data_IF_182278270815
#
_entry.id   IF_182278270815
#
_cell.length_a   1.000
_cell.length_b   1.000
_cell.length_c   1.000
_cell.angle_alpha   90.00
_cell.angle_beta   90.00
_cell.angle_gamma   90.00
#
_symmetry.space_group_name_H-M   'P 1'
#
loop_
_entity.id
_entity.type
_entity.pdbx_description
1 polymer ?
#
# COMPACT_ATOMS: atom_id res chain seq x y z
N UNK A 1 19.75 8.03 -18.41
CA UNK A 1 18.90 7.69 -19.25
C UNK A 1 17.69 6.88 -18.56
N UNK A 2 16.41 6.93 -18.71
CA UNK A 2 14.95 7.08 -18.07
C UNK A 2 14.96 5.34 -18.32
N UNK A 3 14.99 4.41 -17.30
CA UNK A 3 14.57 3.39 -16.80
C UNK A 3 12.98 2.70 -17.59
N UNK A 4 13.02 1.74 -17.48
CA UNK A 4 11.19 1.50 -17.65
C UNK A 4 10.85 1.59 -16.84
N UNK A 5 11.31 1.36 -15.23
CA UNK A 5 10.76 1.11 -14.02
C UNK A 5 10.90 2.60 -13.17
N UNK A 6 11.51 3.55 -14.27
CA UNK A 6 11.60 5.32 -13.68
C UNK A 6 10.18 5.61 -13.16
N UNK A 7 8.48 5.74 -13.86
CA UNK A 7 7.47 6.13 -13.33
C UNK A 7 7.33 5.29 -12.17
N UNK A 8 7.24 4.04 -12.23
CA UNK A 8 6.81 2.70 -11.11
C UNK A 8 7.42 3.63 -9.85
N UNK A 9 8.91 3.61 -9.96
CA UNK A 9 9.72 4.04 -8.77
C UNK A 9 9.01 5.48 -7.94
N UNK A 10 8.84 5.91 -9.38
CA UNK A 10 8.02 7.19 -9.15
C UNK A 10 6.63 7.72 -8.11
N UNK A 11 5.91 6.40 -8.65
CA UNK A 11 4.68 6.24 -7.69
C UNK A 11 4.81 5.97 -6.56
N UNK A 12 5.52 5.32 -6.02
CA UNK A 12 6.41 4.77 -4.52
C UNK A 12 7.16 6.14 -4.09
N UNK A 13 7.35 6.83 -4.55
CA UNK A 13 7.38 7.90 -4.34
C UNK A 13 6.41 9.14 -3.77
N UNK A 14 5.98 9.01 -4.52
CA UNK A 14 4.51 10.33 -4.62
C UNK A 14 3.70 9.45 -3.13
N UNK A 15 3.46 7.98 -3.62
CA UNK A 15 2.73 7.67 -2.67
C UNK A 15 3.35 8.01 -0.61
N UNK A 16 4.62 7.64 -0.69
CA UNK A 16 5.07 8.00 0.93
C UNK A 16 5.12 9.68 0.89
N UNK A 17 5.26 10.38 -0.32
CA UNK A 17 4.95 11.68 0.18
C UNK A 17 3.61 12.32 0.56
N UNK A 18 2.04 11.67 -0.33
CA UNK A 18 1.27 11.92 0.02
C UNK A 18 0.50 11.49 1.55
N UNK A 19 1.55 10.34 2.03
CA UNK A 19 0.69 9.65 3.52
C UNK A 19 1.32 10.54 4.36
N UNK A 20 2.82 10.80 3.88
CA UNK A 20 3.61 12.02 5.22
C UNK A 20 3.09 13.28 5.14
N UNK A 21 2.12 13.65 4.65
CA UNK A 21 1.53 15.22 4.68
C UNK A 21 -0.01 15.08 4.58
N UNK A 22 -0.69 13.90 4.90
CA UNK A 22 -1.76 13.13 5.26
C UNK A 22 -2.86 13.91 4.43
N UNK A 23 -2.41 13.78 2.75
CA UNK A 23 -2.98 14.19 1.69
C UNK A 23 -3.75 12.54 0.84
N UNK A 24 -4.55 12.88 1.38
CA UNK A 24 -5.34 11.41 0.89
C UNK A 24 -6.16 11.81 -0.81
N UNK A 25 -6.16 12.77 -1.36
CA UNK A 25 -6.53 13.09 -2.64
C UNK A 25 -5.62 12.67 -3.40
N UNK A 26 -3.74 13.11 -3.07
CA UNK A 26 -3.14 13.09 -3.82
C UNK A 26 -2.26 11.21 -3.78
N UNK A 27 -2.58 10.94 -2.71
CA UNK A 27 -2.61 9.37 -2.46
C UNK A 27 -3.93 8.68 -3.27
N UNK A 28 -4.89 8.84 -3.35
CA UNK A 28 -5.43 8.43 -4.15
C UNK A 28 -5.54 8.53 -5.85
N UNK A 29 -5.10 9.67 -6.11
CA UNK A 29 -4.58 10.22 -7.41
C UNK A 29 -3.67 9.41 -8.43
N UNK A 30 -3.33 8.56 -7.52
CA UNK A 30 -1.75 7.42 -7.89
C UNK A 30 -3.06 6.23 -8.40
N UNK A 31 -4.32 5.81 -7.97
CA UNK A 31 -5.04 5.12 -8.50
C UNK A 31 -6.10 5.21 -9.16
N UNK A 32 -6.06 4.56 -10.53
CA UNK A 32 -7.00 4.16 -11.53
C UNK A 32 -8.43 4.57 -10.67
N UNK A 33 -9.28 5.02 -11.64
CA UNK A 33 -11.19 5.37 -11.25
C UNK A 33 -11.30 4.40 -10.66
N UNK A 34 -11.12 3.01 -11.23
CA UNK A 34 -12.25 1.47 -11.50
C UNK A 34 -10.93 0.77 -10.16
N UNK A 35 -9.93 1.53 -9.79
CA UNK A 35 -9.12 0.46 -8.88
C UNK A 35 -9.72 -0.45 -7.70
N UNK A 36 -8.69 -1.27 -7.46
CA UNK A 36 -9.59 -2.23 -6.12
C UNK A 36 -8.64 -2.28 -5.14
N UNK A 37 -8.44 -1.45 -3.97
CA UNK A 37 -7.29 -1.81 -2.86
C UNK A 37 -7.68 -2.61 -1.48
N UNK A 38 -6.95 -3.83 -1.18
CA UNK A 38 -7.45 -4.53 -0.04
C UNK A 38 -6.80 -4.21 0.94
N UNK A 39 -7.11 -3.92 2.45
CA UNK A 39 -6.32 -3.72 3.50
C UNK A 39 -6.31 -4.56 4.08
N UNK A 40 -4.86 -4.44 4.93
CA UNK A 40 -4.69 -5.46 5.60
C UNK A 40 -5.34 -6.46 6.99
N UNK A 41 -6.70 -5.60 7.16
CA UNK A 41 -7.89 -6.26 7.70
C UNK A 41 -8.65 -6.84 6.63
N UNK A 42 -8.40 -7.15 5.36
CA UNK A 42 -9.12 -7.84 4.49
C UNK A 42 -10.30 -7.37 3.68
N UNK A 43 -10.54 -5.88 4.20
CA UNK A 43 -11.64 -5.05 3.83
C UNK A 43 -11.33 -4.41 2.20
N UNK A 44 -12.27 -4.26 1.46
CA UNK A 44 -12.20 -3.48 -0.01
C UNK A 44 -12.59 -2.64 -0.21
N UNK A 45 -12.01 -1.65 -0.93
CA UNK A 45 -12.11 -0.38 -1.52
C UNK A 45 -12.20 -0.84 -2.83
N UNK A 46 -13.51 -0.36 -3.37
CA UNK A 46 -13.35 -0.33 -5.02
C UNK A 46 -13.93 1.22 -5.27
N UNK A 47 -12.78 1.46 -5.96
CA UNK A 47 -12.63 2.77 -6.94
C UNK A 47 -11.94 4.11 -5.97
N UNK A 48 -11.43 4.83 -7.16
CA UNK A 48 -10.65 5.73 -6.20
C UNK A 48 -11.42 6.89 -4.87
N UNK A 49 -12.27 6.90 -5.41
CA UNK A 49 -13.41 7.58 -4.73
C UNK A 49 -13.24 7.14 -3.07
N UNK A 50 -13.48 5.75 -2.93
CA UNK A 50 -13.53 5.06 -2.00
C UNK A 50 -12.09 4.66 -1.19
N UNK A 51 -10.95 4.64 -1.75
CA UNK A 51 -9.75 4.76 -1.45
C UNK A 51 -9.28 6.24 -1.08
N UNK A 52 -9.97 7.12 -1.45
CA UNK A 52 -9.85 8.91 -1.08
C UNK A 52 -10.27 8.68 0.63
N UNK A 53 -11.56 8.63 0.85
CA UNK A 53 -12.62 8.64 1.60
C UNK A 53 -11.79 8.11 3.04
N UNK A 54 -11.47 6.54 2.11
CA UNK A 54 -11.00 5.51 3.65
C UNK A 54 -9.38 6.71 3.67
N UNK A 55 -8.43 6.63 3.76
CA UNK A 55 -7.60 7.41 3.49
C UNK A 55 -7.61 8.83 4.24
N UNK A 56 -8.65 9.27 4.28
CA UNK A 56 -8.86 10.50 4.78
C UNK A 56 -9.16 10.32 6.45
N UNK A 57 -10.37 9.21 6.60
CA UNK A 57 -10.39 8.67 7.83
C UNK A 57 -8.85 8.40 8.75
N UNK A 58 -8.15 6.97 7.87
CA UNK A 58 -7.39 6.86 8.80
C UNK A 58 -6.17 7.76 8.62
N UNK A 59 -6.00 8.88 8.04
CA UNK A 59 -5.07 10.04 8.72
C UNK A 59 -5.21 10.93 9.84
N UNK A 60 -6.89 10.94 9.65
CA UNK A 60 -8.17 11.99 10.98
C UNK A 60 -7.82 11.10 12.71
N UNK A 61 -7.59 9.92 12.15
CA UNK A 61 -7.88 8.72 13.15
C UNK A 61 -6.87 8.22 13.64
N UNK A 62 -6.54 6.67 13.05
CA UNK A 62 -5.61 5.59 13.66
C UNK A 62 -4.40 5.95 13.12
N UNK A 63 -4.07 6.75 11.68
CA UNK A 63 -2.59 6.74 11.20
C UNK A 63 -2.35 8.39 11.56
N UNK A 64 -3.30 9.51 12.23
CA UNK A 64 -2.84 10.78 12.45
C UNK A 64 -0.99 10.95 12.73
N UNK A 65 -0.68 11.86 12.04
CA UNK A 65 0.75 12.28 12.21
C UNK A 65 1.61 10.83 12.11
N UNK A 66 1.05 9.97 11.63
CA UNK A 66 2.09 8.62 11.09
C UNK A 66 3.11 9.07 9.71
N UNK A 67 4.19 8.08 9.79
CA UNK A 67 4.92 8.51 9.47
C UNK A 67 5.36 7.07 8.34
N UNK A 68 5.22 7.05 7.03
CA UNK A 68 5.49 5.78 6.50
C UNK A 68 6.87 5.99 5.41
N UNK A 69 7.71 4.72 5.05
CA UNK A 69 8.30 4.87 4.07
C UNK A 69 7.69 3.31 3.31
N UNK A 70 8.00 3.33 1.52
CA UNK A 70 7.71 2.78 0.93
C UNK A 70 8.87 2.06 0.09
N UNK A 71 9.07 1.27 0.12
CA UNK A 71 10.47 0.77 -0.67
C UNK A 71 9.89 -0.44 -1.53
N UNK A 72 10.24 -0.20 -2.83
CA UNK A 72 10.37 -1.46 -4.03
C UNK A 72 11.05 -2.23 -4.08
N UNK A 73 11.07 -3.51 -3.89
CA UNK A 73 11.74 -4.86 -3.36
C UNK A 73 11.94 -5.83 -4.89
N UNK A 74 10.76 -5.55 -5.56
CA UNK A 74 11.02 -5.86 -7.17
C UNK A 74 9.81 -5.52 -8.26
N UNK A 75 10.04 -5.67 -9.36
CA UNK A 75 9.35 -5.17 -10.39
C UNK A 75 9.25 -6.07 -11.52
N UNK A 76 8.26 -6.90 -12.13
CA UNK A 76 7.83 -7.58 -12.90
C UNK A 76 7.06 -7.14 -13.98
N UNK A 77 7.43 -6.97 -15.36
CA UNK A 77 6.89 -6.49 -16.16
C UNK A 77 6.32 -7.44 -16.59
N UNK A 78 4.65 -7.68 -17.06
CA UNK A 78 4.38 -8.90 -17.81
C UNK A 78 3.89 -8.66 -19.12
N UNK A 79 3.98 -7.23 -19.19
CA UNK A 79 3.72 -6.73 -20.51
C UNK A 79 4.50 -5.23 -20.45
N UNK A 80 5.16 -4.65 -21.81
CA UNK A 80 5.55 -2.92 -21.45
C UNK A 80 5.00 -2.28 -20.59
N UNK A 81 3.36 -1.89 -21.01
CA UNK A 81 2.15 -1.58 -20.13
C UNK A 81 1.67 -1.87 -18.77
N UNK A 82 2.31 -3.25 -18.74
CA UNK A 82 1.70 -3.69 -17.41
C UNK A 82 2.89 -4.43 -16.10
N UNK A 83 2.79 -4.53 -15.02
CA UNK A 83 3.87 -4.12 -14.47
C UNK A 83 3.02 -4.83 -12.70
N UNK A 84 3.57 -5.79 -11.90
CA UNK A 84 3.45 -6.06 -10.72
C UNK A 84 4.57 -5.69 -9.81
N UNK A 85 4.65 -4.84 -9.03
CA UNK A 85 5.35 -4.34 -7.94
C UNK A 85 5.17 -4.98 -7.14
N UNK A 86 6.29 -5.46 -5.98
CA UNK A 86 6.59 -6.38 -4.86
C UNK A 86 7.26 -4.79 -4.27
N UNK A 87 6.62 -4.40 -3.00
CA UNK A 87 7.22 -3.15 -2.00
C UNK A 87 7.17 -4.18 -0.62
N UNK A 88 7.45 -2.96 0.12
CA UNK A 88 7.77 -3.23 1.65
C UNK A 88 7.64 -2.16 1.88
N UNK A 89 6.52 -2.23 3.27
CA UNK A 89 5.98 -0.68 3.80
C UNK A 89 6.18 -0.71 5.23
N UNK A 90 6.84 0.70 5.76
CA UNK A 90 7.05 0.72 7.17
C UNK A 90 5.88 1.64 7.32
N UNK A 91 4.88 1.72 8.80
CA UNK A 91 4.02 2.92 9.04
C UNK A 91 4.90 3.03 10.77
N UNK A 92 5.09 4.55 10.82
CA UNK A 92 5.52 4.57 12.49
C UNK A 92 4.16 5.39 13.04
N UNK A 93 3.57 5.08 14.27
CA UNK A 93 1.61 5.92 14.42
C UNK A 93 2.34 5.71 15.68
N UNK A 94 1.33 6.29 16.78
CA UNK A 94 0.78 6.40 18.05
C UNK A 94 -0.51 6.19 18.17
N UNK A 95 -0.34 4.82 19.61
CA UNK A 95 -1.43 4.35 19.68
C UNK A 95 -1.48 4.60 21.08
N UNK A 96 -2.40 4.96 21.55
CA UNK A 96 -2.71 4.96 23.34
C UNK A 96 -1.57 5.99 23.64
N UNK A 97 -0.74 6.82 23.11
CA UNK A 97 0.70 7.17 23.25
C UNK A 97 1.84 6.46 23.80
N UNK A 98 1.63 5.67 22.76
CA UNK A 98 2.83 4.52 22.43
C UNK A 98 3.07 4.29 21.32
N UNK A 99 4.80 4.74 20.84
CA UNK A 99 4.85 4.62 19.66
C UNK A 99 4.80 2.74 19.07
N UNK A 100 4.12 2.54 17.74
CA UNK A 100 4.08 1.87 16.81
C UNK A 100 4.84 1.64 15.75
N UNK A 101 4.84 0.61 15.54
CA UNK A 101 5.54 0.08 14.32
C UNK A 101 4.91 -0.55 13.76
N UNK A 102 4.22 -1.02 12.18
CA UNK A 102 3.92 -1.82 11.42
C UNK A 102 4.21 -1.91 10.12
N UNK A 103 4.87 -3.02 10.11
CA UNK A 103 5.16 -3.11 8.24
C UNK A 103 4.11 -4.41 7.44
N UNK A 104 4.23 -3.85 6.57
CA UNK A 104 3.56 -4.55 5.46
C UNK A 104 4.17 -5.01 4.43
N UNK A 105 3.39 -5.64 3.53
CA UNK A 105 3.94 -6.22 2.20
C UNK A 105 3.35 -5.77 0.69
N UNK A 106 2.95 -4.72 0.48
CA UNK A 106 1.82 -4.18 -0.37
C UNK A 106 2.27 -4.40 -1.49
N UNK A 107 1.39 -5.54 -2.73
CA UNK A 107 1.91 -5.88 -3.67
C UNK A 107 0.65 -5.23 -5.12
N UNK A 108 1.25 -4.32 -5.98
CA UNK A 108 0.25 -3.63 -6.58
C UNK A 108 0.46 -4.19 -8.20
N UNK A 109 -0.41 -4.24 -8.78
CA UNK A 109 -0.39 -3.51 -10.01
C UNK A 109 -1.05 -2.85 -10.80
N UNK A 110 0.63 -2.66 -11.75
CA UNK A 110 0.18 -0.78 -12.46
C UNK A 110 0.15 -1.39 -13.91
N UNK A 111 -0.63 -0.39 -13.97
CA UNK A 111 -0.82 -0.35 -15.84
C UNK A 111 -0.52 1.62 -16.75
N UNK A 112 0.14 1.44 -17.51
CA UNK A 112 0.51 2.28 -18.01
C UNK A 112 -0.70 2.36 -19.27
N UNK A 113 -1.52 3.83 -19.54
CA UNK A 113 -2.79 3.91 -20.62
C UNK A 113 -2.46 5.30 -20.75
N UNK A 114 -2.39 5.69 -21.84
CA UNK A 114 -2.34 6.91 -22.60
C UNK A 114 -0.83 7.57 -22.03
N UNK A 115 0.02 7.18 -21.54
CA UNK A 115 1.11 7.44 -21.49
C UNK A 115 1.21 7.52 -19.75
N UNK A 116 0.34 7.07 -18.92
CA UNK A 116 -0.16 7.61 -17.33
C UNK A 116 0.15 5.92 -16.86
N UNK A 117 0.70 6.13 -15.98
CA UNK A 117 0.66 4.87 -14.96
C UNK A 117 0.34 5.19 -14.13
N UNK A 118 -1.20 3.98 -13.36
CA UNK A 118 -1.76 4.17 -12.41
C UNK A 118 -2.21 2.74 -12.01
N UNK A 119 -1.93 2.46 -10.29
CA UNK A 119 -2.35 1.39 -9.90
C UNK A 119 -4.12 0.78 -9.74
N UNK A 120 -3.81 -0.31 -10.50
CA UNK A 120 -5.68 -0.99 -10.71
C UNK A 120 -5.70 -1.65 -9.54
N UNK A 121 -4.72 -2.33 -9.08
CA UNK A 121 -4.84 -3.33 -8.17
C UNK A 121 -4.22 -3.01 -6.97
N UNK A 122 -4.44 -3.44 -5.59
CA UNK A 122 -3.06 -3.37 -4.27
C UNK A 122 -3.52 -4.21 -3.31
N UNK A 123 -2.98 -4.34 -2.92
CA UNK A 123 -3.55 -5.55 -1.65
C UNK A 123 -1.95 -5.80 -0.24
N UNK A 124 -2.32 -5.39 0.55
CA UNK A 124 -1.61 -4.70 1.62
C UNK A 124 -1.99 -6.24 2.71
N UNK A 125 -0.50 -6.64 2.79
CA UNK A 125 -0.12 -7.90 4.04
C UNK A 125 0.45 -7.61 5.21
N UNK A 126 -0.10 -7.49 6.53
CA UNK A 126 0.87 -7.43 7.48
C UNK A 126 2.01 -8.35 7.49
N UNK A 127 3.49 -8.17 7.76
CA UNK A 127 4.79 -9.10 7.99
C UNK A 127 4.39 -9.30 9.49
N UNK A 128 4.08 -10.51 9.86
CA UNK A 128 4.23 -11.53 10.68
C UNK A 128 5.10 -12.72 11.07
N UNK A 129 4.78 -13.10 12.02
CA UNK A 129 5.74 -14.21 12.66
C UNK A 129 4.90 -15.38 12.00
N UNK A 130 5.86 -16.71 11.54
CA UNK A 130 5.12 -17.77 11.37
C UNK A 130 4.48 -18.08 12.72
N UNK A 131 3.46 -18.87 13.05
CA UNK A 131 3.24 -19.49 14.16
C UNK A 131 3.97 -21.02 14.61
N UNK A 132 4.78 -21.01 15.49
CA UNK A 132 5.22 -22.78 15.49
C UNK A 132 4.16 -23.32 15.37
N UNK A 133 4.41 -25.00 15.98
CA UNK A 133 3.84 -26.09 15.34
C UNK A 133 2.65 -25.72 16.54
N UNK A 134 3.81 -25.39 17.57
CA UNK A 134 2.40 -25.63 19.31
C UNK A 134 1.53 -24.53 18.97
N UNK A 135 1.98 -23.41 18.51
CA UNK A 135 0.99 -22.64 18.25
C UNK A 135 -0.37 -22.75 17.12
N UNK A 136 0.53 -23.39 16.37
CA UNK A 136 -0.77 -23.52 15.31
C UNK A 136 -1.82 -25.03 15.41
N UNK A 137 -1.33 -25.76 16.29
CA UNK A 137 -1.69 -26.51 17.36
C UNK A 137 -2.80 -25.74 18.44
N UNK A 138 -2.36 -24.68 18.69
CA UNK A 138 -3.14 -24.44 19.57
C UNK A 138 -4.59 -23.70 19.51
N UNK A 139 -4.35 -23.38 18.08
CA UNK A 139 -5.43 -22.49 17.38
C UNK A 139 -6.53 -23.43 16.50
N UNK A 140 -5.80 -24.97 16.02
CA UNK A 140 -6.82 -25.61 15.79
C UNK A 140 -7.51 -26.46 16.59
N UNK A 141 -7.47 -26.16 18.10
CA UNK A 141 -8.34 -27.09 19.11
C UNK A 141 -8.78 -25.71 19.57
N UNK A 142 -9.45 -24.74 19.16
CA UNK A 142 -10.38 -23.85 19.60
C UNK A 142 -11.67 -23.54 18.71
#
# INVERSE_FOLDING_TARGET
>A
MTSLEQPIHEILNQMETAWNRSDSASFAALFAEDATLIQIFGGQLDGRAAIEGSHRVIFDTIYKGSHASFQVQSIRFLRPDVAVVFTRARVKFQENNQPRELETRPTMVVVNERDQWQIVAFQNTRISEMPSAAQAAARLAK
#
